data_IF_422510109302
#
_entry.id   IF_422510109302
#
_cell.length_a   1.000
_cell.length_b   1.000
_cell.length_c   1.000
_cell.angle_alpha   90.00
_cell.angle_beta   90.00
_cell.angle_gamma   90.00
#
_symmetry.space_group_name_H-M   'P 1'
#
loop_
_entity.id
_entity.type
_entity.pdbx_description
1 polymer ?
#
# COMPACT_ATOMS: atom_id res chain seq x y z
N UNK A 1 77.69 37.93 2.24
CA UNK A 1 78.24 39.09 1.65
C UNK A 1 78.37 39.18 0.35
N UNK A 2 77.93 40.87 -0.16
CA UNK A 2 77.18 41.87 0.25
C UNK A 2 75.96 41.87 -0.34
N UNK A 3 74.70 42.38 0.36
CA UNK A 3 74.31 43.57 0.97
C UNK A 3 73.72 44.78 -0.54
N UNK A 4 72.09 45.13 -0.46
CA UNK A 4 71.58 46.59 0.66
C UNK A 4 71.31 47.22 -0.76
N UNK A 5 70.11 48.05 -0.84
CA UNK A 5 69.91 48.97 -0.12
C UNK A 5 68.38 49.50 -0.04
N UNK A 6 67.56 49.71 0.75
CA UNK A 6 66.73 51.10 1.83
C UNK A 6 65.49 51.20 0.46
N UNK A 7 64.29 51.39 1.18
CA UNK A 7 63.71 52.03 2.36
C UNK A 7 62.76 53.42 1.75
N UNK A 8 61.45 53.45 1.60
CA UNK A 8 60.87 54.75 2.55
C UNK A 8 59.44 54.25 2.64
N UNK A 9 59.18 54.15 4.21
CA UNK A 9 58.43 53.91 5.27
C UNK A 9 57.49 55.30 5.08
N UNK A 10 56.20 55.21 4.95
CA UNK A 10 55.55 56.38 5.58
C UNK A 10 54.11 55.35 5.94
N UNK A 11 53.45 55.38 7.31
CA UNK A 11 52.87 54.98 8.15
C UNK A 11 52.50 56.55 8.22
N UNK A 12 50.41 56.60 8.35
CA UNK A 12 50.14 57.96 9.11
C UNK A 12 48.76 57.22 8.98
N UNK A 13 48.52 57.08 10.79
CA UNK A 13 47.37 56.45 11.70
C UNK A 13 45.58 57.41 11.06
N UNK A 14 44.57 57.09 10.94
CA UNK A 14 43.45 57.97 11.79
C UNK A 14 42.35 57.03 12.04
N UNK A 15 41.65 56.55 13.53
CA UNK A 15 40.98 55.66 13.69
C UNK A 15 39.58 57.57 14.66
N UNK A 16 38.74 57.07 14.40
CA UNK A 16 37.18 57.99 14.95
C UNK A 16 36.31 57.80 13.76
N UNK A 17 34.71 57.66 14.11
CA UNK A 17 34.03 57.57 15.16
C UNK A 17 32.64 57.58 14.26
N UNK A 18 31.81 56.77 15.07
CA UNK A 18 30.08 57.13 14.98
C UNK A 18 29.53 58.06 14.08
N UNK A 19 28.11 57.83 13.16
CA UNK A 19 27.34 58.05 13.30
C UNK A 19 26.10 57.35 12.86
N UNK A 20 25.09 56.82 13.81
CA UNK A 20 24.17 55.78 13.38
C UNK A 20 22.90 56.60 12.36
N UNK A 21 22.21 56.20 11.48
CA UNK A 21 20.73 56.51 11.27
C UNK A 21 20.09 55.34 11.07
N UNK A 22 19.16 54.99 12.04
CA UNK A 22 18.11 54.21 11.93
C UNK A 22 16.86 54.73 11.25
N UNK A 23 16.49 53.83 10.54
CA UNK A 23 14.84 54.02 9.73
C UNK A 23 14.51 52.50 10.22
N UNK A 24 13.04 52.89 10.57
CA UNK A 24 11.94 51.96 10.81
C UNK A 24 11.59 51.14 9.77
N UNK A 25 11.82 49.87 10.14
CA UNK A 25 11.36 48.82 8.85
C UNK A 25 10.30 47.96 9.94
N UNK A 26 9.08 48.41 9.62
CA UNK A 26 7.42 47.55 10.61
C UNK A 26 8.04 46.32 11.07
N UNK A 27 7.46 45.70 11.59
CA UNK A 27 7.38 44.41 12.63
C UNK A 27 6.24 43.84 11.95
N UNK A 28 6.45 42.30 11.52
CA UNK A 28 5.35 41.82 11.43
C UNK A 28 5.54 40.06 11.84
N UNK A 29 5.21 40.12 12.88
CA UNK A 29 5.80 38.69 13.82
C UNK A 29 4.39 37.32 13.39
N UNK A 30 5.30 36.49 12.67
CA UNK A 30 4.65 35.48 11.63
C UNK A 30 5.53 34.44 12.57
N UNK A 31 4.30 33.65 13.67
CA UNK A 31 5.25 32.38 14.49
C UNK A 31 4.65 31.31 12.94
N UNK A 32 5.42 30.87 12.96
CA UNK A 32 5.36 29.17 12.54
C UNK A 32 6.70 28.72 12.12
N UNK A 33 7.46 28.09 12.46
CA UNK A 33 8.35 26.81 12.02
C UNK A 33 7.49 25.65 11.02
N UNK A 34 7.63 25.70 10.12
CA UNK A 34 7.57 24.73 9.16
C UNK A 34 8.61 23.76 8.53
N UNK A 35 8.69 22.86 9.26
CA UNK A 35 9.86 21.53 8.47
C UNK A 35 10.03 21.59 7.39
N UNK A 36 10.89 20.49 6.97
CA UNK A 36 11.02 20.79 5.45
C UNK A 36 10.69 19.33 4.86
N UNK A 37 10.50 18.23 6.08
CA UNK A 37 10.16 16.77 5.12
C UNK A 37 8.51 16.44 5.38
N UNK A 38 7.49 17.39 5.20
CA UNK A 38 6.36 16.74 5.09
C UNK A 38 5.71 17.06 3.56
N UNK A 39 5.61 16.31 2.75
CA UNK A 39 4.73 16.41 1.80
C UNK A 39 3.47 16.48 2.27
N UNK A 40 2.69 17.97 2.28
CA UNK A 40 1.44 17.85 2.60
C UNK A 40 0.18 18.26 1.36
N UNK A 41 -0.22 16.58 0.81
CA UNK A 41 -0.65 16.97 -0.28
C UNK A 41 -1.80 17.85 -0.10
N UNK A 42 -1.98 18.68 -1.13
CA UNK A 42 -3.14 19.80 -1.10
C UNK A 42 -4.48 19.15 -1.31
N UNK A 43 -5.40 18.89 -0.88
CA UNK A 43 -6.91 18.72 -1.14
C UNK A 43 -7.41 19.89 -1.77
N UNK A 44 -6.85 19.81 -3.17
CA UNK A 44 -7.92 20.41 -4.14
C UNK A 44 -9.08 19.63 -4.45
N UNK A 45 -9.99 20.21 -4.33
CA UNK A 45 -11.67 19.25 -4.32
C UNK A 45 -11.48 18.39 -5.51
N UNK A 46 -11.78 16.92 -5.01
CA UNK A 46 -11.99 16.15 -6.02
C UNK A 46 -13.12 16.25 -6.82
N UNK A 47 -12.82 16.55 -7.96
CA UNK A 47 -13.37 16.28 -9.15
C UNK A 47 -13.22 14.51 -9.02
N UNK A 48 -14.11 13.92 -9.41
CA UNK A 48 -13.87 12.30 -9.92
C UNK A 48 -13.34 12.48 -11.32
N UNK A 49 -12.01 12.21 -11.10
CA UNK A 49 -11.14 11.79 -12.54
C UNK A 49 -11.63 10.67 -12.80
N UNK A 50 -12.32 10.00 -13.48
CA UNK A 50 -12.45 8.77 -14.11
C UNK A 50 -11.38 8.89 -15.29
N UNK A 51 -10.21 7.75 -14.84
CA UNK A 51 -9.61 7.49 -16.00
C UNK A 51 -10.00 6.52 -17.31
N UNK A 52 -9.15 7.22 -18.34
CA UNK A 52 -9.82 5.65 -19.10
C UNK A 52 -9.52 4.24 -18.97
N UNK A 53 -8.88 4.21 -18.27
CA UNK A 53 -8.46 3.04 -17.44
C UNK A 53 -9.31 2.43 -16.81
N UNK A 54 -9.75 3.30 -15.89
CA UNK A 54 -10.94 2.88 -14.86
C UNK A 54 -12.66 2.56 -15.93
N UNK A 55 -12.70 3.18 -17.10
CA UNK A 55 -13.39 3.09 -17.97
C UNK A 55 -12.92 1.49 -18.94
N UNK A 56 -12.05 0.75 -18.85
CA UNK A 56 -11.72 0.00 -19.53
C UNK A 56 -11.65 -1.26 -18.69
N UNK A 57 -11.41 -0.87 -17.53
CA UNK A 57 -11.61 -1.87 -16.67
C UNK A 57 -12.89 -2.40 -16.57
N UNK A 58 -13.75 -1.47 -16.23
CA UNK A 58 -15.53 -1.62 -16.39
C UNK A 58 -15.68 -2.07 -17.38
N UNK A 59 -15.29 -1.77 -18.51
CA UNK A 59 -15.84 -2.40 -19.61
C UNK A 59 -15.55 -3.89 -20.00
N UNK A 60 -14.24 -4.41 -19.42
CA UNK A 60 -14.09 -5.97 -19.56
C UNK A 60 -14.58 -6.15 -18.42
N UNK A 61 -15.26 -5.75 -16.89
CA UNK A 61 -15.69 -6.68 -15.97
C UNK A 61 -17.18 -6.44 -16.99
N UNK A 62 -17.87 -5.86 -17.46
CA UNK A 62 -19.31 -5.91 -18.24
C UNK A 62 -18.81 -7.03 -19.18
N UNK A 63 -17.89 -6.61 -20.17
CA UNK A 63 -17.87 -7.80 -21.16
C UNK A 63 -17.79 -9.33 -20.80
N UNK A 64 -17.28 -9.50 -19.62
CA UNK A 64 -17.04 -10.64 -18.61
C UNK A 64 -18.36 -11.41 -18.73
N UNK A 65 -19.12 -10.23 -17.64
CA UNK A 65 -20.60 -10.56 -17.32
C UNK A 65 -21.75 -10.84 -18.89
N UNK A 66 -21.37 -9.88 -19.75
CA UNK A 66 -22.40 -10.28 -21.03
C UNK A 66 -21.86 -11.39 -21.74
N UNK A 67 -20.76 -12.32 -21.28
CA UNK A 67 -19.99 -13.45 -21.72
C UNK A 67 -20.96 -15.09 -20.53
N UNK A 68 -21.19 -14.44 -19.73
CA UNK A 68 -21.85 -15.14 -18.77
C UNK A 68 -23.50 -15.15 -19.02
N UNK A 69 -24.56 -15.14 -20.07
CA UNK A 69 -25.83 -14.67 -20.35
C UNK A 69 -26.22 -16.12 -18.78
N UNK A 70 -27.04 -15.23 -18.05
CA UNK A 70 -27.80 -15.78 -17.16
C UNK A 70 -28.56 -16.67 -17.56
N UNK A 71 -28.59 -18.25 -17.26
CA UNK A 71 -30.08 -18.91 -17.81
C UNK A 71 -31.34 -17.96 -17.79
N UNK A 72 -31.41 -18.03 -19.16
CA UNK A 72 -32.87 -17.55 -19.83
C UNK A 72 -33.69 -18.87 -19.54
N UNK A 73 -34.36 -18.45 -18.31
CA UNK A 73 -36.04 -19.35 -18.26
C UNK A 73 -36.85 -19.30 -19.32
N UNK A 74 -36.94 -20.65 -20.20
CA UNK A 74 -37.69 -20.56 -21.49
C UNK A 74 -39.25 -20.92 -21.08
N UNK A 75 -39.88 -19.50 -21.72
CA UNK A 75 -41.15 -19.65 -21.78
C UNK A 75 -42.08 -20.97 -21.79
N UNK A 76 -42.73 -21.41 -21.15
CA UNK A 76 -44.25 -21.55 -21.21
C UNK A 76 -45.13 -23.34 -21.21
N UNK A 77 -45.61 -23.48 -19.91
CA UNK A 77 -46.11 -24.79 -19.49
C UNK A 77 -46.57 -24.61 -17.97
N UNK A 78 -48.05 -24.07 -17.67
CA UNK A 78 -49.17 -24.28 -17.25
C UNK A 78 -48.58 -24.45 -15.40
N UNK A 79 -48.71 -23.55 -14.29
CA UNK A 79 -49.44 -23.78 -13.43
C UNK A 79 -49.38 -22.76 -12.46
N UNK A 80 -50.22 -22.01 -12.42
CA UNK A 80 -49.27 -20.27 -11.48
C UNK A 80 -49.91 -20.71 -10.09
N UNK A 81 -48.78 -21.27 -8.91
CA UNK A 81 -49.80 -20.94 -7.81
C UNK A 81 -48.67 -19.59 -7.39
N UNK A 82 -49.68 -18.53 -7.25
CA UNK A 82 -49.46 -17.08 -6.74
C UNK A 82 -49.63 -16.82 -5.32
N UNK A 83 -48.33 -16.61 -4.56
CA UNK A 83 -47.98 -16.27 -3.26
C UNK A 83 -48.20 -15.07 -3.52
N UNK A 84 -49.62 -14.33 -3.01
CA UNK A 84 -50.12 -13.31 -2.77
C UNK A 84 -50.22 -13.03 -0.89
N UNK A 85 -49.40 -12.19 -0.93
CA UNK A 85 -48.99 -11.73 0.91
C UNK A 85 -50.17 -10.40 0.97
N UNK A 86 -51.02 -10.51 0.96
CA UNK A 86 -52.32 -9.59 1.58
C UNK A 86 -51.65 -8.73 3.00
N UNK A 87 -51.15 -7.51 2.90
CA UNK A 87 -50.33 -6.70 4.17
C UNK A 87 -52.50 -5.97 4.52
N UNK A 88 -52.67 -7.07 5.69
CA UNK A 88 -54.35 -6.24 6.10
C UNK A 88 -53.44 -4.98 6.96
N UNK A 89 -54.08 -4.16 6.97
CA UNK A 89 -54.27 -3.02 7.78
C UNK A 89 -55.23 -3.06 8.97
N UNK A 90 -54.81 -3.50 10.10
CA UNK A 90 -56.20 -3.77 11.16
C UNK A 90 -55.56 -2.14 12.17
N UNK A 91 -56.74 -1.30 11.53
CA UNK A 91 -56.08 -0.15 12.94
C UNK A 91 -57.06 -0.85 14.40
N UNK A 92 -56.40 -1.17 15.15
CA UNK A 92 -57.21 -1.12 16.34
C UNK A 92 -56.23 0.39 17.27
N UNK A 93 -57.17 0.92 18.25
CA UNK A 93 -56.25 2.59 18.70
C UNK A 93 -56.68 2.33 19.94
N UNK A 94 -55.07 2.41 20.83
CA UNK A 94 -54.90 2.50 22.35
C UNK A 94 -54.10 3.93 22.23
N UNK A 95 -54.00 4.81 23.08
CA UNK A 95 -54.01 5.30 23.47
C UNK A 95 -52.67 5.94 23.70
N UNK A 96 -51.51 7.27 22.98
CA UNK A 96 -51.17 8.42 23.13
C UNK A 96 -50.46 8.21 24.09
N UNK A 97 -49.42 8.13 24.65
CA UNK A 97 -48.97 8.32 25.46
C UNK A 97 -47.24 8.80 25.25
N UNK A 98 -47.08 10.59 25.92
CA UNK A 98 -45.82 11.47 25.42
C UNK A 98 -44.70 10.71 25.71
N UNK A 99 -43.60 10.76 24.82
CA UNK A 99 -42.44 10.37 24.96
C UNK A 99 -41.33 11.21 25.63
N UNK A 100 -41.52 11.97 26.98
CA UNK A 100 -41.34 12.57 27.86
C UNK A 100 -41.01 12.33 28.86
N UNK A 101 -40.35 11.62 29.43
CA UNK A 101 -40.06 10.94 30.77
C UNK A 101 -39.48 9.35 30.77
N UNK A 102 -38.43 9.48 30.58
CA UNK A 102 -37.19 8.30 31.07
C UNK A 102 -36.37 7.85 29.80
N UNK A 103 -35.28 8.59 29.81
CA UNK A 103 -34.21 7.99 28.94
C UNK A 103 -32.85 8.99 29.66
N UNK A 104 -32.33 8.87 30.86
CA UNK A 104 -31.01 9.17 31.66
C UNK A 104 -30.60 7.95 31.90
N UNK A 105 -30.52 6.88 31.11
CA UNK A 105 -29.51 5.73 31.66
C UNK A 105 -28.44 5.68 30.63
N UNK A 106 -27.33 6.50 31.46
CA UNK A 106 -26.22 5.76 30.23
C UNK A 106 -25.67 5.50 29.45
N UNK A 107 -25.65 6.66 28.31
CA UNK A 107 -25.08 5.94 27.27
C UNK A 107 -23.61 5.53 27.63
N UNK A 108 -23.72 4.33 28.35
CA UNK A 108 -21.91 3.81 28.11
C UNK A 108 -21.43 3.27 26.48
N UNK A 109 -20.60 4.34 26.29
CA UNK A 109 -20.66 4.33 24.99
C UNK A 109 -20.12 3.18 24.89
N UNK A 110 -20.77 2.78 23.52
CA UNK A 110 -20.64 1.21 23.02
C UNK A 110 -19.29 1.77 21.89
N UNK A 111 -18.29 0.87 22.21
CA UNK A 111 -17.29 1.36 21.14
C UNK A 111 -17.80 0.64 19.89
N UNK A 112 -18.54 0.99 19.11
CA UNK A 112 -18.58 1.00 17.56
C UNK A 112 -17.47 0.89 16.77
N UNK A 113 -17.37 0.00 16.86
CA UNK A 113 -16.25 -0.39 16.16
C UNK A 113 -15.91 0.61 14.34
N UNK A 114 -15.43 1.29 13.96
CA UNK A 114 -15.84 2.51 13.10
C UNK A 114 -14.28 1.76 12.16
N UNK A 115 -14.84 1.71 10.74
CA UNK A 115 -14.09 1.30 10.00
C UNK A 115 -13.53 2.43 8.94
N UNK A 116 -12.34 3.04 8.94
CA UNK A 116 -11.85 3.99 8.27
C UNK A 116 -10.84 3.57 7.07
N UNK A 117 -10.71 4.95 6.11
CA UNK A 117 -9.89 4.84 5.58
C UNK A 117 -7.97 4.34 5.53
N UNK A 118 -7.63 3.55 5.03
CA UNK A 118 -6.11 2.85 5.58
C UNK A 118 -5.29 4.37 5.02
N UNK A 119 -4.46 4.28 6.98
CA UNK A 119 -3.31 5.53 6.28
C UNK A 119 -1.77 4.71 5.99
N UNK A 120 -1.27 5.08 4.87
CA UNK A 120 0.18 4.31 4.79
C UNK A 120 0.79 5.67 5.13
N UNK A 121 1.84 5.33 5.82
CA UNK A 121 3.29 6.30 5.66
C UNK A 121 4.24 5.38 4.65
N UNK A 122 4.69 6.42 3.85
CA UNK A 122 5.72 5.81 2.86
C UNK A 122 6.81 6.48 3.41
N UNK A 123 8.15 5.78 3.59
CA UNK A 123 9.55 6.33 4.28
C UNK A 123 10.08 5.98 2.82
N UNK A 124 10.81 6.98 2.03
CA UNK A 124 11.73 6.61 1.16
C UNK A 124 13.41 7.11 1.09
N UNK A 125 13.95 6.98 2.37
CA UNK A 125 15.38 7.48 3.24
C UNK A 125 16.47 6.54 2.17
N UNK A 126 15.78 5.78 1.68
CA UNK A 126 16.95 4.56 0.98
C UNK A 126 17.37 4.82 -0.46
N UNK A 127 16.26 5.87 -1.06
CA UNK A 127 16.23 7.17 -2.49
C UNK A 127 17.16 8.36 -1.96
N UNK A 128 17.64 8.55 -1.54
CA UNK A 128 18.53 9.37 -1.14
C UNK A 128 19.65 9.56 -0.30
N UNK A 129 20.12 8.68 -0.39
CA UNK A 129 21.25 7.91 0.48
C UNK A 129 22.29 7.16 -1.10
N UNK A 130 23.03 8.42 -1.74
CA UNK A 130 23.83 7.56 -2.49
C UNK A 130 24.56 6.24 -2.41
N UNK A 131 24.93 6.10 -0.33
CA UNK A 131 25.80 5.05 -0.39
C UNK A 131 24.88 3.43 -0.09
N UNK A 132 23.68 3.64 -0.59
CA UNK A 132 22.23 3.04 -1.16
C UNK A 132 22.21 2.62 -2.01
N UNK A 133 21.55 2.77 -2.87
CA UNK A 133 21.70 2.96 -4.25
C UNK A 133 22.35 3.52 -5.46
N UNK A 134 22.14 2.81 -6.76
CA UNK A 134 23.38 2.82 -7.56
C UNK A 134 23.59 4.23 -8.40
N UNK A 135 24.87 4.61 -8.03
CA UNK A 135 25.14 5.82 -8.69
C UNK A 135 25.83 5.72 -9.94
N UNK A 136 25.57 6.37 -11.16
CA UNK A 136 26.76 6.65 -12.04
C UNK A 136 28.38 5.82 -11.96
N UNK A 137 28.92 6.28 -10.91
CA UNK A 137 30.65 6.03 -10.25
C UNK A 137 30.40 4.69 -9.58
N UNK A 138 29.04 4.10 -8.99
CA UNK A 138 29.16 2.90 -7.92
C UNK A 138 29.37 1.70 -8.85
N UNK A 139 29.98 0.87 -8.02
CA UNK A 139 30.37 -0.47 -8.69
C UNK A 139 29.39 -1.55 -8.10
N UNK A 140 29.23 -1.61 -6.65
CA UNK A 140 29.09 -2.13 -6.20
C UNK A 140 27.89 -1.69 -5.20
N UNK A 141 26.85 -2.41 -4.53
CA UNK A 141 25.85 -2.00 -3.71
C UNK A 141 24.91 -3.32 -2.88
N UNK A 142 24.66 -2.97 -1.70
CA UNK A 142 23.87 -4.08 -1.26
C UNK A 142 22.72 -4.24 -2.10
N UNK A 143 22.00 -5.78 -2.21
CA UNK A 143 20.59 -5.70 -2.48
C UNK A 143 19.59 -6.45 -1.64
N UNK A 144 19.65 -5.56 -0.29
CA UNK A 144 19.12 -5.19 1.20
C UNK A 144 18.54 -6.76 1.25
N UNK A 145 19.20 -7.81 0.92
CA UNK A 145 18.87 -9.61 1.17
C UNK A 145 20.34 -9.99 1.40
N UNK A 146 21.01 -9.48 1.93
CA UNK A 146 22.35 -10.03 2.50
C UNK A 146 23.86 -10.01 1.77
N UNK A 147 23.23 -9.50 0.73
CA UNK A 147 24.47 -9.67 -0.91
C UNK A 147 24.68 -8.35 -1.26
N UNK A 148 25.76 -8.44 -2.15
CA UNK A 148 26.16 -7.11 -2.68
C UNK A 148 26.09 -7.48 -4.53
N UNK A 149 25.87 -6.61 -5.41
CA UNK A 149 25.51 -6.38 -6.37
C UNK A 149 26.13 -5.88 -7.28
N UNK A 150 26.59 -5.70 -8.16
CA UNK A 150 27.51 -5.33 -9.43
C UNK A 150 26.41 -4.07 -9.97
N UNK A 151 26.53 -2.65 -9.52
CA UNK A 151 25.92 -1.52 -10.38
C UNK A 151 25.64 -1.66 -11.88
N UNK A 152 25.02 -2.17 -12.66
CA UNK A 152 24.93 -1.46 -14.26
C UNK A 152 24.69 -0.32 -14.80
N UNK A 153 24.53 0.00 -15.61
CA UNK A 153 24.09 1.44 -16.43
C UNK A 153 22.48 1.54 -15.83
N UNK A 154 21.59 0.18 -16.29
CA UNK A 154 20.28 0.28 -15.63
C UNK A 154 19.95 0.57 -14.75
N UNK A 155 21.02 0.32 -13.50
CA UNK A 155 20.83 -0.14 -12.50
C UNK A 155 20.64 1.29 -11.60
N UNK A 156 21.22 2.12 -12.16
CA UNK A 156 21.38 3.52 -12.04
C UNK A 156 20.15 4.53 -11.74
N UNK A 157 20.11 4.73 -10.32
CA UNK A 157 18.51 5.30 -10.25
C UNK A 157 18.61 7.14 -10.34
N UNK A 158 18.68 7.66 -11.44
CA UNK A 158 18.27 8.75 -12.06
C UNK A 158 17.56 9.99 -11.33
N UNK A 159 17.60 11.03 -11.75
CA UNK A 159 16.87 11.87 -10.78
C UNK A 159 15.10 11.80 -11.63
N UNK A 160 15.26 11.16 -12.88
CA UNK A 160 13.79 10.81 -13.75
C UNK A 160 13.26 9.30 -13.27
N UNK A 161 14.36 8.45 -12.65
CA UNK A 161 13.84 7.00 -12.65
C UNK A 161 13.31 7.50 -10.96
N UNK A 162 13.64 8.28 -10.09
CA UNK A 162 13.56 8.90 -9.23
C UNK A 162 12.16 9.18 -8.68
N UNK A 163 11.86 10.54 -9.40
CA UNK A 163 10.19 10.78 -9.79
C UNK A 163 9.35 10.20 -10.73
N UNK A 164 9.93 9.72 -11.27
CA UNK A 164 9.43 8.17 -11.53
C UNK A 164 8.37 7.28 -10.41
N UNK A 165 9.18 6.71 -9.90
CA UNK A 165 8.91 5.98 -8.32
C UNK A 165 8.33 6.59 -7.50
N UNK A 166 8.83 7.77 -7.21
CA UNK A 166 7.94 8.37 -5.59
C UNK A 166 6.75 9.54 -6.19
N UNK A 167 6.39 10.40 -7.26
CA UNK A 167 5.54 10.85 -7.32
C UNK A 167 4.18 10.31 -8.41
N UNK A 168 4.87 8.63 -9.38
CA UNK A 168 3.91 8.15 -10.31
C UNK A 168 3.54 6.64 -9.65
N UNK A 169 4.65 6.14 -9.73
CA UNK A 169 4.41 4.62 -9.35
C UNK A 169 4.09 4.40 -7.90
N UNK A 170 4.49 4.89 -6.84
CA UNK A 170 4.31 4.30 -5.31
C UNK A 170 2.73 5.07 -4.96
N UNK A 171 2.77 6.38 -5.86
CA UNK A 171 1.21 7.04 -4.66
C UNK A 171 0.06 5.75 -5.86
N UNK A 172 0.44 5.78 -7.34
CA UNK A 172 -0.96 4.63 -7.82
C UNK A 172 -1.10 3.22 -7.10
N UNK A 173 0.16 2.99 -6.83
CA UNK A 173 -0.04 1.11 -6.25
C UNK A 173 -0.94 1.16 -4.57
N UNK A 174 -0.18 2.33 -4.53
CA UNK A 174 -0.46 2.48 -2.66
C UNK A 174 -2.45 3.06 -3.15
N UNK A 175 -2.84 3.82 -3.89
CA UNK A 175 -4.19 4.42 -4.46
C UNK A 175 -4.92 3.18 -4.29
N UNK A 176 -4.56 1.95 -5.27
CA UNK A 176 -5.68 0.68 -5.48
C UNK A 176 -6.20 0.14 -4.14
N UNK A 177 -4.71 0.11 -3.27
CA UNK A 177 -5.35 -0.54 -1.83
C UNK A 177 -5.79 0.42 -0.82
N UNK A 178 -5.55 1.61 -0.65
CA UNK A 178 -6.28 2.81 -0.09
C UNK A 178 -7.69 3.16 -0.33
N UNK A 179 -8.17 2.61 -1.85
CA UNK A 179 -10.03 2.76 -2.17
C UNK A 179 -10.33 1.24 -1.88
N UNK A 180 -9.55 0.43 -1.39
CA UNK A 180 -10.55 -0.90 -1.24
C UNK A 180 -10.49 -1.00 -0.09
N UNK A 181 -9.45 -1.13 0.99
CA UNK A 181 -9.29 -1.81 2.26
C UNK A 181 -9.66 -0.64 2.83
N UNK A 182 -10.75 -1.25 3.88
CA UNK A 182 -11.24 0.14 5.25
C UNK A 182 -10.33 -0.73 6.31
N UNK A 183 -10.52 0.14 7.10
CA UNK A 183 -9.00 -0.86 8.61
C UNK A 183 -9.89 0.18 10.00
N UNK A 184 -9.98 -0.70 11.32
CA UNK A 184 -10.10 0.29 12.19
C UNK A 184 -8.95 0.85 12.65
N UNK A 185 -8.74 1.91 12.26
CA UNK A 185 -7.76 3.15 12.31
C UNK A 185 -7.02 2.66 13.65
N UNK A 186 -5.61 2.59 13.81
CA UNK A 186 -4.63 3.06 14.63
C UNK A 186 -4.93 3.79 15.69
N UNK A 187 -5.32 3.69 17.31
CA UNK A 187 -4.91 5.10 17.88
C UNK A 187 -3.53 5.27 18.64
N UNK A 188 -3.47 6.98 18.67
CA UNK A 188 -2.29 6.78 19.32
C UNK A 188 -1.06 6.69 18.67
N UNK A 189 0.02 6.68 19.32
CA UNK A 189 1.47 6.49 18.34
C UNK A 189 1.93 5.20 18.86
N UNK A 190 2.70 4.53 18.05
CA UNK A 190 3.24 3.46 18.35
C UNK A 190 4.73 3.83 16.92
N UNK A 191 5.48 2.76 17.62
CA UNK A 191 6.97 2.89 17.20
C UNK A 191 7.49 1.71 16.55
N UNK A 192 8.47 1.96 15.30
CA UNK A 192 8.74 0.63 15.01
C UNK A 192 10.00 0.32 15.38
N UNK A 193 9.68 -0.83 15.83
CA UNK A 193 10.66 -1.69 16.90
C UNK A 193 12.09 -2.31 16.22
N UNK A 194 13.17 -2.77 16.76
CA UNK A 194 14.07 -3.56 16.25
C UNK A 194 13.52 -4.04 15.17
N UNK A 195 14.07 -3.85 14.02
CA UNK A 195 13.84 -4.64 12.76
C UNK A 195 14.64 -5.61 12.63
N UNK A 196 14.45 -7.08 11.66
CA UNK A 196 15.37 -8.08 12.01
C UNK A 196 15.92 -8.87 10.32
N UNK A 197 16.78 -9.59 10.38
CA UNK A 197 17.22 -10.17 8.92
C UNK A 197 16.57 -9.15 8.03
N UNK A 198 16.00 -9.47 6.92
CA UNK A 198 15.98 -8.27 5.45
C UNK A 198 15.49 -7.14 6.36
N UNK A 199 14.91 -7.25 7.01
CA UNK A 199 14.01 -5.55 7.21
C UNK A 199 15.15 -4.76 7.80
N UNK A 200 16.29 -5.00 8.52
CA UNK A 200 17.10 -4.11 8.95
C UNK A 200 18.23 -3.59 8.17
N UNK A 201 18.01 -4.27 6.72
CA UNK A 201 18.82 -3.36 6.02
C UNK A 201 18.40 -2.44 5.50
N UNK A 202 17.01 -1.58 5.73
CA UNK A 202 16.56 -0.28 5.12
C UNK A 202 16.43 0.41 6.16
N UNK A 203 16.79 1.94 5.86
CA UNK A 203 16.82 2.89 6.37
C UNK A 203 15.71 3.42 7.27
N UNK A 204 15.44 3.68 8.34
CA UNK A 204 14.49 3.80 9.49
C UNK A 204 14.60 5.47 10.04
N UNK A 205 14.09 5.97 10.25
CA UNK A 205 14.25 7.55 10.07
C UNK A 205 14.27 7.39 11.63
N UNK A 206 15.00 8.16 12.71
CA UNK A 206 15.34 7.98 13.94
C UNK A 206 14.23 8.25 14.75
N UNK A 207 13.23 9.00 14.16
CA UNK A 207 12.54 9.61 14.82
C UNK A 207 10.96 7.99 14.84
N UNK A 208 10.96 7.39 13.82
CA UNK A 208 10.09 6.02 14.00
C UNK A 208 10.66 5.34 15.43
N UNK A 209 11.82 5.25 15.58
CA UNK A 209 11.77 4.39 16.65
C UNK A 209 11.87 5.25 17.99
N UNK A 210 12.45 6.17 18.14
CA UNK A 210 12.65 7.11 19.25
C UNK A 210 11.10 7.44 19.79
N UNK A 211 10.00 8.52 18.90
CA UNK A 211 8.91 9.47 18.80
C UNK A 211 7.97 8.10 18.92
N UNK A 212 8.03 7.68 17.93
CA UNK A 212 7.34 7.04 17.32
C UNK A 212 6.30 7.88 16.15
N UNK A 213 5.18 6.76 15.35
CA UNK A 213 4.32 7.62 14.28
C UNK A 213 2.92 7.91 14.95
N UNK A 214 2.63 8.52 14.72
CA UNK A 214 0.87 9.16 15.01
C UNK A 214 -0.14 8.86 13.63
N UNK A 215 -1.28 8.55 13.53
CA UNK A 215 -2.37 8.90 12.81
C UNK A 215 -1.97 7.96 11.38
N UNK A 216 -1.16 6.75 11.68
CA UNK A 216 -0.53 5.59 10.89
C UNK A 216 -0.93 4.63 10.75
N UNK A 217 -1.60 4.03 9.94
CA UNK A 217 -1.87 2.42 10.28
C UNK A 217 -0.84 1.67 9.87
N UNK A 218 -0.05 1.75 8.32
CA UNK A 218 0.82 1.13 8.37
C UNK A 218 2.17 2.02 7.56
N UNK A 219 3.18 1.40 8.00
CA UNK A 219 4.38 1.86 7.20
C UNK A 219 4.65 1.21 6.33
N UNK A 220 5.39 1.99 5.19
CA UNK A 220 6.11 1.24 4.31
C UNK A 220 7.77 1.74 4.04
N UNK A 221 8.32 1.00 4.00
CA UNK A 221 10.21 1.34 3.46
C UNK A 221 10.19 1.30 2.34
N UNK A 222 11.11 2.20 1.25
CA UNK A 222 11.03 2.20 -0.21
C UNK A 222 12.91 2.21 -0.16
N UNK A 223 12.81 0.79 -1.10
CA UNK A 223 14.25 1.25 -1.65
C UNK A 223 14.13 0.53 -3.29
N UNK A 224 15.39 1.09 -3.67
CA UNK A 224 16.04 0.70 -5.34
C UNK A 224 17.06 0.36 -5.21
N UNK A 225 17.25 -0.92 -5.34
CA UNK A 225 18.47 -1.66 -5.66
C UNK A 225 18.21 -2.49 -6.21
N UNK A 226 19.36 -3.25 -7.11
CA UNK A 226 19.31 -4.39 -8.46
C UNK A 226 18.90 -5.24 -7.23
N UNK A 227 17.97 -6.14 -7.69
CA UNK A 227 17.67 -7.61 -7.48
C UNK A 227 17.85 -8.93 -8.33
N UNK A 228 17.86 -10.25 -7.76
CA UNK A 228 17.93 -11.20 -8.34
C UNK A 228 17.25 -11.12 -9.98
N UNK A 229 17.95 -11.93 -10.99
CA UNK A 229 17.46 -12.04 -12.02
C UNK A 229 16.03 -12.56 -11.80
N UNK A 230 15.30 -11.86 -12.59
CA UNK A 230 13.75 -12.10 -12.78
C UNK A 230 12.93 -11.49 -11.53
N UNK A 231 13.70 -10.77 -10.86
CA UNK A 231 12.74 -10.35 -9.94
C UNK A 231 12.34 -8.97 -10.29
N UNK A 232 11.26 -8.63 -10.36
CA UNK A 232 10.68 -7.15 -10.65
C UNK A 232 10.61 -6.18 -9.58
N UNK A 233 10.26 -6.38 -8.87
CA UNK A 233 9.91 -6.19 -7.52
C UNK A 233 10.06 -7.21 -6.06
N UNK A 234 10.06 -6.52 -4.98
CA UNK A 234 9.35 -7.68 -4.22
C UNK A 234 8.98 -6.55 -2.43
N UNK A 235 8.32 -7.44 -1.84
CA UNK A 235 8.07 -6.87 -0.65
C UNK A 235 8.10 -8.36 0.61
N UNK A 236 7.96 -7.73 1.54
CA UNK A 236 7.78 -8.30 2.98
C UNK A 236 7.56 -7.65 3.98
N UNK A 237 6.45 -8.31 5.10
CA UNK A 237 6.22 -7.54 6.45
C UNK A 237 7.23 -7.79 7.21
N UNK A 238 7.71 -6.13 8.32
CA UNK A 238 8.64 -6.43 9.22
C UNK A 238 8.40 -6.42 10.51
N UNK A 239 6.90 -5.93 10.65
CA UNK A 239 6.62 -5.71 12.22
C UNK A 239 5.07 -6.12 11.94
N UNK A 240 4.19 -6.39 13.10
CA UNK A 240 3.15 -6.65 13.53
C UNK A 240 2.25 -5.81 14.26
N UNK A 241 1.01 -4.89 14.81
CA UNK A 241 0.73 -4.91 15.63
C UNK A 241 0.36 -6.06 16.70
N UNK A 242 -0.01 -5.32 18.42
CA UNK A 242 -0.48 -6.65 18.85
C UNK A 242 -1.27 -7.24 18.95
N UNK A 243 -2.74 -6.71 17.85
CA UNK A 243 -3.25 -7.98 17.59
C UNK A 243 -3.29 -8.61 16.26
N UNK A 244 -1.58 -8.38 15.93
CA UNK A 244 -1.00 -9.32 14.79
C UNK A 244 -1.86 -8.43 13.16
N UNK A 245 -2.35 -7.87 13.14
CA UNK A 245 -2.38 -6.78 11.97
C UNK A 245 -0.74 -6.21 11.38
N UNK A 246 -0.36 -6.13 10.25
CA UNK A 246 0.68 -5.74 9.77
C UNK A 246 1.19 -3.98 9.84
N UNK A 247 2.02 -4.08 10.57
CA UNK A 247 2.58 -2.52 11.21
C UNK A 247 3.33 -2.03 9.56
N UNK A 248 4.73 -2.67 9.90
CA UNK A 248 5.73 -2.35 8.90
C UNK A 248 5.78 -3.32 7.69
N UNK A 249 5.93 -2.86 6.41
CA UNK A 249 6.77 -3.52 5.62
C UNK A 249 7.67 -2.68 4.94
N UNK A 250 8.54 -3.71 3.97
CA UNK A 250 10.01 -2.97 3.05
C UNK A 250 9.53 -3.30 1.67
N UNK A 251 9.75 -2.79 0.87
CA UNK A 251 9.87 -2.75 -0.87
C UNK A 251 10.75 -2.70 -1.25
N UNK A 252 11.42 -2.97 -2.16
CA UNK A 252 12.48 -2.93 -3.19
C UNK A 252 11.85 -3.16 -4.52
N UNK A 253 12.12 -1.54 -5.51
CA UNK A 253 11.66 -1.61 -7.24
C UNK A 253 13.07 -1.11 -7.45
N UNK A 254 14.03 -2.31 -8.18
CA UNK A 254 14.89 -2.11 -9.20
C UNK A 254 14.58 -1.16 -9.60
N UNK A 255 15.89 0.02 -10.21
CA UNK A 255 16.14 0.96 -11.31
C UNK A 255 15.51 0.46 -12.32
N UNK A 256 15.96 -0.47 -12.36
CA UNK A 256 15.79 -0.77 -14.35
C UNK A 256 14.88 -1.19 -14.83
N UNK A 257 13.86 -1.17 -13.75
CA UNK A 257 12.50 -1.77 -14.42
C UNK A 257 11.47 -0.74 -14.56
N UNK A 258 12.22 0.74 -13.88
CA UNK A 258 11.39 2.13 -14.30
C UNK A 258 11.29 2.63 -15.19
N UNK A 259 10.70 2.24 -16.47
CA UNK A 259 11.31 2.81 -17.82
C UNK A 259 9.73 3.93 -18.36
N UNK A 260 8.87 4.07 -17.23
CA UNK A 260 7.70 5.31 -17.67
C UNK A 260 6.79 4.96 -16.11
N UNK A 261 6.42 6.17 -16.51
CA UNK A 261 5.15 6.80 -15.50
C UNK A 261 4.02 5.92 -15.29
N UNK A 262 3.38 5.82 -16.17
CA UNK A 262 2.50 5.35 -16.69
C UNK A 262 2.35 3.42 -17.03
N UNK A 263 3.07 3.15 -16.64
CA UNK A 263 3.61 0.91 -16.80
C UNK A 263 2.77 0.48 -15.59
N UNK A 264 1.75 0.19 -16.49
CA UNK A 264 0.48 -0.49 -15.98
C UNK A 264 1.17 -1.57 -15.28
N UNK A 265 1.96 -2.72 -15.96
CA UNK A 265 2.59 -3.94 -15.40
C UNK A 265 3.45 -3.42 -14.15
N UNK A 266 4.15 -2.46 -14.11
CA UNK A 266 4.85 -2.50 -12.76
C UNK A 266 3.93 -1.53 -11.76
N UNK A 267 3.12 -0.53 -11.90
CA UNK A 267 1.82 -0.06 -10.94
C UNK A 267 1.34 -1.10 -10.58
N UNK A 268 0.46 -2.26 -11.09
CA UNK A 268 0.50 -3.72 -10.75
C UNK A 268 0.87 -4.66 -10.30
N UNK A 269 2.49 -4.40 -10.20
CA UNK A 269 3.65 -5.36 -9.75
C UNK A 269 3.83 -4.82 -8.09
N UNK A 270 3.74 -3.24 -8.19
CA UNK A 270 4.39 -2.37 -6.92
C UNK A 270 3.16 -2.47 -6.12
N UNK A 271 1.60 -2.95 -6.51
CA UNK A 271 0.40 -2.99 -5.82
C UNK A 271 0.34 -4.61 -5.42
N UNK A 272 0.68 -5.36 -6.41
CA UNK A 272 1.38 -6.96 -5.67
C UNK A 272 1.83 -6.93 -4.81
N UNK A 273 2.66 -6.34 -4.51
CA UNK A 273 4.36 -6.19 -3.52
C UNK A 273 3.24 -5.71 -2.65
N UNK A 274 2.90 -4.87 -2.56
CA UNK A 274 2.76 -4.21 -0.94
C UNK A 274 1.14 -4.72 -0.67
N UNK A 275 0.56 -5.80 -1.34
CA UNK A 275 -0.39 -6.49 -0.76
C UNK A 275 0.37 -7.82 -0.19
N UNK A 276 1.23 -8.08 -0.19
CA UNK A 276 2.13 -9.05 0.35
C UNK A 276 2.43 -8.21 1.78
N UNK A 277 2.66 -7.11 1.34
CA UNK A 277 4.00 -6.00 2.78
C UNK A 277 2.69 -6.16 3.85
N UNK A 278 1.07 -5.94 3.23
CA UNK A 278 0.01 -5.39 4.08
C UNK A 278 -0.65 -7.17 4.32
N UNK A 279 -0.17 -8.42 4.32
CA UNK A 279 -0.57 -9.34 4.63
C UNK A 279 -1.17 -10.57 4.17
N UNK A 280 -1.57 -10.38 2.77
CA UNK A 280 -1.42 -11.33 1.61
C UNK A 280 -0.59 -12.30 1.59
N UNK A 281 -0.70 -13.62 2.84
CA UNK A 281 1.05 -14.31 2.27
C UNK A 281 -0.02 -15.46 3.26
N UNK A 282 0.52 -16.74 2.68
CA UNK A 282 0.53 -17.85 3.78
C UNK A 282 0.69 -18.10 4.96
N UNK A 283 1.76 -17.36 5.42
CA UNK A 283 1.99 -17.17 7.03
C UNK A 283 0.65 -15.93 7.39
N UNK A 284 0.16 -15.40 6.90
CA UNK A 284 -1.13 -14.66 7.23
C UNK A 284 -2.23 -15.23 7.17
N UNK A 285 -2.66 -16.14 6.25
CA UNK A 285 -3.30 -17.10 6.66
C UNK A 285 -3.82 -18.07 6.93
N UNK A 286 -2.60 -18.94 7.37
CA UNK A 286 -2.78 -19.77 8.28
C UNK A 286 -2.60 -19.21 10.02
N UNK A 287 -2.12 -18.03 10.26
CA UNK A 287 -2.44 -17.57 11.69
C UNK A 287 -3.84 -17.07 12.02
N UNK A 288 -4.50 -16.78 11.04
CA UNK A 288 -5.86 -16.51 10.74
C UNK A 288 -7.19 -17.49 11.10
N UNK A 289 -6.14 -18.79 10.53
CA UNK A 289 -7.24 -19.93 10.61
C UNK A 289 -7.87 -20.23 9.27
N UNK A 290 -7.43 -19.17 8.14
CA UNK A 290 -8.69 -18.87 6.92
C UNK A 290 -7.94 -20.29 6.17
N UNK A 291 -6.66 -20.44 6.41
CA UNK A 291 -6.42 -21.78 4.79
C UNK A 291 -6.51 -23.25 6.05
N UNK A 292 -6.54 -23.76 4.81
CA UNK A 292 -6.38 -25.35 4.78
C UNK A 292 -6.03 -25.83 3.47
N UNK A 293 -5.90 -27.53 3.40
CA UNK A 293 -5.43 -28.18 2.49
C UNK A 293 -5.89 -29.49 2.65
N UNK A 294 -6.45 -29.45 0.84
CA UNK A 294 -7.58 -30.13 0.42
C UNK A 294 -6.66 -31.29 -0.46
N UNK A 295 -6.89 -32.40 -0.48
CA UNK A 295 -6.43 -33.61 -1.90
C UNK A 295 -7.42 -33.74 -2.97
N UNK A 296 -6.88 -34.56 -3.90
CA UNK A 296 -7.40 -35.30 -4.72
C UNK A 296 -8.31 -33.97 -5.91
N UNK A 297 -7.62 -32.69 -5.59
CA UNK A 297 -8.07 -31.42 -6.44
C UNK A 297 -7.73 -31.75 -8.14
N UNK A 298 -8.61 -32.33 -8.49
CA UNK A 298 -8.33 -32.69 -10.43
C UNK A 298 -7.67 -33.94 -10.42
N UNK A 299 -7.56 -34.55 -9.39
CA UNK A 299 -6.78 -35.77 -9.63
C UNK A 299 -5.16 -35.26 -9.07
N UNK A 300 -4.75 -34.91 -8.28
CA UNK A 300 -3.57 -34.58 -8.04
C UNK A 300 -3.65 -35.10 -6.58
N UNK A 301 -2.76 -35.96 -6.49
CA UNK A 301 -2.00 -36.92 -4.89
C UNK A 301 -1.36 -35.88 -4.17
N UNK A 302 -0.59 -34.59 -4.30
CA UNK A 302 -0.51 -34.03 -2.96
C UNK A 302 -1.46 -33.12 -2.42
N UNK A 303 -1.50 -32.49 -1.43
CA UNK A 303 -2.54 -31.68 -1.01
C UNK A 303 -2.10 -30.66 -1.24
N UNK A 304 -3.46 -29.68 -1.81
CA UNK A 304 -3.26 -28.40 -2.72
C UNK A 304 -3.83 -27.48 -1.18
N UNK A 305 -3.05 -25.88 -1.09
CA UNK A 305 -3.25 -25.28 -0.28
C UNK A 305 -4.56 -24.48 -0.82
N UNK A 306 -5.66 -24.20 0.10
CA UNK A 306 -6.76 -23.34 -0.14
C UNK A 306 -7.48 -22.46 1.09
N UNK A 307 -8.11 -21.69 0.55
CA UNK A 307 -8.86 -19.98 1.45
C UNK A 307 -10.17 -20.80 1.62
N UNK A 308 -10.80 -21.04 2.63
CA UNK A 308 -11.94 -21.32 3.23
C UNK A 308 -13.06 -19.67 3.76
N UNK A 309 -12.25 -18.96 4.05
CA UNK A 309 -13.25 -17.89 4.92
C UNK A 309 -14.47 -17.89 4.20
N UNK A 310 -15.15 -17.51 4.63
CA UNK A 310 -16.62 -16.85 4.15
C UNK A 310 -16.93 -16.40 3.20
N UNK A 311 -16.12 -15.09 3.67
CA UNK A 311 -15.97 -14.12 1.93
C UNK A 311 -15.29 -14.30 0.68
N UNK A 312 -14.27 -15.22 1.23
CA UNK A 312 -13.59 -15.33 -0.59
C UNK A 312 -14.30 -16.69 -0.79
N UNK A 313 -15.09 -17.88 -0.51
CA UNK A 313 -15.66 -18.06 -0.64
C UNK A 313 -17.07 -17.71 -1.23
N UNK A 314 -17.70 -16.79 -0.70
CA UNK A 314 -18.63 -16.13 -1.44
C UNK A 314 -18.61 -15.47 -2.89
N UNK A 315 -17.13 -15.09 -2.88
CA UNK A 315 -16.72 -14.27 -3.99
C UNK A 315 -16.09 -15.16 -4.82
N UNK A 316 -15.86 -16.91 -4.98
CA UNK A 316 -15.14 -17.47 -5.69
C UNK A 316 -16.68 -18.00 -6.04
N UNK A 317 -17.95 -18.21 -5.56
CA UNK A 317 -19.01 -18.61 -6.26
C UNK A 317 -19.09 -17.95 -7.14
N UNK A 318 -19.74 -16.44 -6.69
CA UNK A 318 -20.07 -15.44 -7.68
C UNK A 318 -19.15 -15.55 -8.82
N UNK A 319 -18.17 -15.31 -9.10
CA UNK A 319 -16.55 -15.18 -9.92
C UNK A 319 -16.89 -16.23 -10.72
N UNK A 320 -17.14 -17.75 -10.19
CA UNK A 320 -17.04 -18.64 -11.63
C UNK A 320 -18.29 -19.13 -11.20
N UNK A 321 -19.63 -18.64 -11.00
CA UNK A 321 -20.60 -19.08 -11.38
C UNK A 321 -21.21 -20.63 -10.44
N UNK A 322 -20.49 -20.97 -9.65
CA UNK A 322 -19.94 -22.02 -8.65
C UNK A 322 -20.82 -22.03 -7.24
N UNK A 323 -22.25 -22.06 -7.25
CA UNK A 323 -22.76 -22.42 -6.39
C UNK A 323 -22.27 -23.06 -4.54
N UNK A 324 -21.93 -24.14 -4.94
CA UNK A 324 -20.99 -25.44 -4.31
C UNK A 324 -19.71 -25.35 -3.95
N UNK A 325 -18.89 -24.32 -4.41
CA UNK A 325 -17.60 -24.15 -4.09
C UNK A 325 -16.95 -23.83 -2.73
N UNK A 326 -16.26 -24.77 -2.48
CA UNK A 326 -16.28 -24.72 -0.69
C UNK A 326 -14.79 -23.80 -0.52
N UNK A 327 -13.89 -23.30 -1.03
CA UNK A 327 -13.03 -22.98 -1.24
C UNK A 327 -12.15 -22.37 -2.92
N UNK A 328 -11.38 -21.18 -2.50
CA UNK A 328 -10.27 -20.88 -3.47
C UNK A 328 -9.09 -21.50 -3.16
N UNK A 329 -8.51 -21.79 -4.83
CA UNK A 329 -6.98 -22.04 -4.39
C UNK A 329 -6.21 -21.45 -4.23
N UNK A 330 -5.01 -21.82 -3.69
CA UNK A 330 -3.64 -21.32 -4.00
C UNK A 330 -2.99 -21.70 -4.49
N UNK A 331 -2.25 -21.35 -5.19
CA UNK A 331 -0.76 -21.40 -5.89
C UNK A 331 -0.34 -22.35 -4.83
N UNK A 332 0.45 -24.10 -5.95
CA UNK A 332 0.45 -25.18 -5.25
C UNK A 332 1.92 -25.38 -6.38
N UNK A 333 2.11 -24.74 -6.62
CA UNK A 333 3.47 -24.87 -7.36
C UNK A 333 4.60 -23.54 -7.37
N UNK A 334 5.77 -23.43 -7.40
CA UNK A 334 6.83 -22.65 -7.19
C UNK A 334 7.64 -23.38 -6.37
N UNK A 335 8.25 -22.13 -5.74
CA UNK A 335 8.86 -22.45 -4.32
C UNK A 335 8.38 -21.71 -3.16
N UNK A 336 9.03 -21.57 -2.03
CA UNK A 336 8.43 -20.92 -0.75
C UNK A 336 7.80 -19.38 -0.73
N UNK A 337 8.50 -18.87 -1.27
CA UNK A 337 7.89 -17.40 -2.11
C UNK A 337 6.68 -17.52 -3.22
N UNK A 338 6.00 -18.53 -3.90
CA UNK A 338 5.04 -18.62 -4.75
C UNK A 338 4.18 -18.91 -4.02
N UNK A 339 4.39 -20.70 -3.36
CA UNK A 339 2.98 -21.61 -3.37
C UNK A 339 2.39 -20.91 -1.56
N UNK A 340 0.97 -21.15 -2.03
CA UNK A 340 0.11 -20.35 -0.56
C UNK A 340 0.36 -19.05 -0.22
N UNK A 341 0.78 -18.34 -1.15
CA UNK A 341 0.81 -16.63 -0.76
C UNK A 341 0.06 -16.01 -2.37
N UNK A 342 -0.40 -16.81 -3.43
CA UNK A 342 -0.58 -16.39 -4.16
C UNK A 342 -2.40 -17.19 -4.70
N UNK A 343 -2.87 -16.59 -5.30
CA UNK A 343 -4.11 -17.25 -6.12
C UNK A 343 -3.40 -18.25 -6.87
N UNK A 344 -4.47 -19.40 -7.44
CA UNK A 344 -4.00 -20.56 -7.81
C UNK A 344 -4.06 -19.70 -9.57
N UNK A 345 -2.89 -19.53 -10.28
CA UNK A 345 -3.01 -18.87 -11.73
C UNK A 345 -3.60 -19.76 -12.76
N UNK A 346 -4.22 -20.84 -12.39
CA UNK A 346 -4.97 -22.02 -13.62
C UNK A 346 -6.35 -20.98 -13.08
N UNK A 347 -6.99 -20.66 -11.76
CA UNK A 347 -8.17 -20.07 -11.83
C UNK A 347 -8.19 -18.36 -12.01
N UNK A 348 -7.33 -17.90 -11.68
CA UNK A 348 -7.17 -16.35 -11.47
C UNK A 348 -5.74 -15.59 -12.05
N UNK A 349 -5.77 -16.22 -13.58
CA UNK A 349 -4.70 -15.70 -14.45
C UNK A 349 -4.72 -13.84 -14.09
N UNK A 350 -5.01 -13.44 -14.48
CA UNK A 350 -5.46 -12.09 -14.48
C UNK A 350 -5.14 -11.14 -13.60
N UNK A 351 -5.86 -11.97 -12.08
CA UNK A 351 -5.65 -11.31 -11.07
C UNK A 351 -4.48 -10.83 -10.41
N UNK A 352 -4.42 -9.54 -9.55
CA UNK A 352 -3.73 -9.22 -8.68
C UNK A 352 -2.55 -9.74 -8.14
N UNK A 353 -3.02 -10.54 -7.86
CA UNK A 353 -1.98 -11.82 -6.34
C UNK A 353 -2.11 -13.10 -7.27
N UNK A 354 -2.02 -13.31 -8.51
CA UNK A 354 -1.61 -14.31 -9.45
C UNK A 354 0.08 -14.18 -9.32
N UNK A 355 0.76 -15.64 -9.42
CA UNK A 355 1.76 -15.75 -8.64
C UNK A 355 3.03 -15.35 -9.97
N UNK A 356 2.50 -14.92 -11.29
CA UNK A 356 3.01 -14.19 -12.30
C UNK A 356 2.22 -13.11 -12.76
N UNK A 357 3.05 -11.73 -13.44
CA UNK A 357 1.94 -10.84 -13.78
C UNK A 357 1.71 -10.53 -15.25
N UNK A 358 0.24 -10.66 -14.82
CA UNK A 358 -0.68 -10.94 -15.97
C UNK A 358 -0.98 -9.57 -16.04
N UNK A 359 -2.69 -9.06 -16.39
CA UNK A 359 -3.28 -7.85 -16.24
C UNK A 359 -3.03 -7.28 -15.31
N UNK A 360 -3.50 -8.58 -14.03
CA UNK A 360 -3.33 -7.81 -12.50
C UNK A 360 -4.87 -7.30 -12.06
N UNK A 361 -5.44 -7.35 -12.34
CA UNK A 361 -6.73 -7.07 -11.81
C UNK A 361 -6.94 -6.60 -10.54
N UNK A 362 -7.15 -6.17 -9.50
CA UNK A 362 -7.73 -5.95 -8.50
C UNK A 362 -9.12 -6.33 -7.95
N UNK A 363 -9.27 -7.37 -8.05
CA UNK A 363 -10.81 -8.33 -7.72
C UNK A 363 -11.41 -7.95 -6.61
N UNK A 364 -12.43 -8.37 -6.05
CA UNK A 364 -13.32 -7.69 -5.04
C UNK A 364 -13.63 -8.99 -3.96
#
# INVERSE_FOLDING_TARGET
MPKAFQHVVLALSATLLFLALLLPVAVATATAASDPDSINIPTKALRSHRCIHDELQQSVLDAAAARHPALQEGTQGDTFKQCTVTRTLARSGLPFVSSAALARTTAAAANTITWGRLRILVSTLDLYDNSVYCTPNKTYTSNKQGGYVACTFTDVLTDEKRETLTQYLLPQALRMHTERLRVQQVQGTWKVTDLHGVCANFQVPIEHTTVGVRDVDFIVYVASVPAQRDVVAWATTCQVHLDNRPAVGVINIPAANLLSHYDHYMIHTVAHEVAHALGFSGRFFSSTGISSTVTGIRGKTAAVPVVNSTTVVAKAREHFGCPTAAYMELEDAGGDGTMGSHWKIRNAADELMAPVSGAGYYTA
#
